data_IF_541297255739
#
_entry.id   IF_541297255739
#
_cell.length_a   1.000
_cell.length_b   1.000
_cell.length_c   1.000
_cell.angle_alpha   90.00
_cell.angle_beta   90.00
_cell.angle_gamma   90.00
#
_symmetry.space_group_name_H-M   'P 1'
#
loop_
_entity.id
_entity.type
_entity.pdbx_description
1 polymer ?
#
# COMPACT_ATOMS: atom_id res chain seq x y z
N UNK A 1 -9.96 -15.91 7.63
CA UNK A 1 -9.71 -14.29 7.89
C UNK A 1 -8.97 -14.03 6.35
N UNK A 2 -9.36 -12.22 5.85
CA UNK A 2 -8.49 -12.27 4.66
C UNK A 2 -7.73 -11.36 5.41
N UNK A 3 -6.46 -11.11 4.63
CA UNK A 3 -5.29 -10.51 5.24
C UNK A 3 -5.98 -8.80 4.74
N UNK A 4 -5.40 -8.05 5.23
CA UNK A 4 -5.61 -6.44 5.09
C UNK A 4 -5.15 -5.80 3.76
N UNK A 5 -5.61 -5.37 2.73
CA UNK A 5 -4.81 -4.95 1.80
C UNK A 5 -4.64 -5.62 0.75
N UNK A 6 -6.07 -6.80 0.75
CA UNK A 6 -5.77 -7.81 -0.30
C UNK A 6 -5.24 -7.91 -1.67
N UNK A 7 -6.36 -6.86 -2.56
CA UNK A 7 -6.21 -6.24 -3.84
C UNK A 7 -4.82 -5.94 -4.12
N UNK A 8 -4.46 -4.80 -3.24
CA UNK A 8 -2.95 -4.00 -3.09
C UNK A 8 -1.98 -5.21 -3.17
N UNK A 9 -1.94 -6.21 -2.11
CA UNK A 9 -0.51 -7.53 -1.94
C UNK A 9 -0.77 -7.82 -3.61
N UNK A 10 -2.13 -8.39 -3.96
CA UNK A 10 -1.75 -9.20 -5.65
C UNK A 10 -1.67 -8.19 -6.04
N UNK A 11 -1.77 -6.54 -6.56
CA UNK A 11 -1.19 -6.03 -7.58
C UNK A 11 0.30 -6.04 -7.43
N UNK A 12 0.79 -5.46 -6.16
CA UNK A 12 2.21 -5.55 -5.73
C UNK A 12 2.91 -6.82 -6.20
N UNK A 13 2.18 -8.24 -6.29
CA UNK A 13 2.89 -9.42 -6.54
C UNK A 13 2.80 -9.58 -7.92
N UNK A 14 1.90 -9.14 -8.65
CA UNK A 14 1.55 -8.70 -10.23
C UNK A 14 2.55 -8.32 -10.68
N UNK A 15 3.14 -6.98 -10.07
CA UNK A 15 4.19 -6.25 -10.52
C UNK A 15 5.65 -6.30 -9.93
N UNK A 16 5.54 -7.66 -9.47
CA UNK A 16 7.19 -7.77 -8.46
C UNK A 16 7.77 -6.84 -7.37
N UNK A 17 6.26 -6.02 -7.15
CA UNK A 17 6.87 -5.01 -6.11
C UNK A 17 7.14 -5.36 -4.62
N UNK A 18 8.27 -5.28 -4.36
CA UNK A 18 8.13 -5.83 -2.17
C UNK A 18 7.66 -4.92 -1.22
N UNK A 19 7.83 -4.54 -0.25
CA UNK A 19 7.24 -3.54 0.49
C UNK A 19 9.02 -3.10 0.93
N UNK A 20 10.23 -3.28 0.43
CA UNK A 20 11.46 -2.45 0.67
C UNK A 20 11.25 -1.71 -0.91
N UNK A 21 11.03 -2.22 -1.97
CA UNK A 21 10.69 -1.11 -2.91
C UNK A 21 9.80 -0.02 -2.58
N UNK A 22 8.29 -0.35 -1.89
CA UNK A 22 7.64 1.07 -1.19
C UNK A 22 8.30 1.47 -0.51
N UNK A 23 9.41 0.83 0.74
CA UNK A 23 9.59 1.69 2.21
C UNK A 23 10.59 2.72 1.30
N UNK A 24 11.60 2.01 0.26
CA UNK A 24 12.62 2.97 -0.49
C UNK A 24 11.92 4.19 -1.02
N UNK A 25 10.78 3.87 -1.99
CA UNK A 25 10.36 5.07 -2.28
C UNK A 25 10.11 6.07 -1.72
N UNK A 26 9.00 5.43 -0.36
CA UNK A 26 8.65 6.68 0.71
C UNK A 26 9.42 7.25 1.60
N UNK A 27 10.53 6.72 1.65
CA UNK A 27 11.62 7.11 2.57
C UNK A 27 11.58 6.58 3.69
N UNK A 28 10.36 5.06 4.20
CA UNK A 28 10.39 4.79 5.23
C UNK A 28 11.29 3.16 4.84
N UNK A 29 11.38 3.02 6.63
CA UNK A 29 11.93 1.46 7.14
C UNK A 29 10.97 0.65 6.67
N UNK A 30 11.73 -0.28 6.37
CA UNK A 30 10.85 -1.65 5.92
C UNK A 30 9.50 -1.66 7.03
N UNK A 31 10.15 -2.07 8.31
CA UNK A 31 9.24 -2.24 9.45
C UNK A 31 8.20 -1.61 9.53
N UNK A 32 8.15 -0.05 8.78
CA UNK A 32 7.03 1.18 9.25
C UNK A 32 6.16 0.80 8.05
N UNK A 33 6.41 0.31 6.82
CA UNK A 33 5.63 -0.49 5.66
C UNK A 33 5.17 -1.86 5.91
N UNK A 34 5.73 -2.19 6.65
CA UNK A 34 5.00 -3.60 7.15
C UNK A 34 4.18 -3.44 8.14
N UNK A 35 3.98 -2.65 9.00
CA UNK A 35 3.08 -2.26 10.04
C UNK A 35 1.43 -1.55 9.14
N UNK A 36 1.98 -0.56 7.91
CA UNK A 36 0.72 -0.17 7.50
C UNK A 36 0.44 -1.18 7.00
N UNK A 37 1.16 -2.31 6.16
CA UNK A 37 0.08 -3.59 5.16
C UNK A 37 -0.13 -4.30 5.94
N UNK A 38 0.46 -4.54 7.67
CA UNK A 38 -0.38 -5.74 8.58
C UNK A 38 -1.72 -4.71 8.88
N UNK A 39 -1.85 -3.67 8.74
CA UNK A 39 -2.96 -2.51 8.99
C UNK A 39 -2.83 -1.99 10.75
N UNK A 40 -1.67 -1.96 11.07
CA UNK A 40 -1.07 -1.65 12.82
C UNK A 40 -1.35 -0.25 12.80
N UNK A 41 -0.75 0.16 11.46
CA UNK A 41 -0.70 1.72 11.48
C UNK A 41 -1.34 2.12 9.37
N UNK A 42 -2.01 3.38 9.80
CA UNK A 42 -2.56 3.72 9.04
C UNK A 42 -1.49 4.39 7.59
N UNK A 43 -2.14 4.30 6.37
CA UNK A 43 -0.94 4.85 5.05
C UNK A 43 -1.72 6.34 5.69
N UNK A 44 -0.68 7.10 4.94
CA UNK A 44 -1.03 8.46 5.21
C UNK A 44 -1.78 8.76 3.42
N UNK A 45 -2.23 9.81 3.37
CA UNK A 45 -3.18 9.97 1.83
C UNK A 45 -1.86 10.19 0.82
N UNK A 46 -0.78 10.85 0.92
CA UNK A 46 0.34 10.82 -0.17
C UNK A 46 1.17 9.91 -0.34
N UNK A 47 1.18 8.95 0.67
CA UNK A 47 1.63 7.34 0.56
C UNK A 47 0.78 6.53 -0.69
N UNK A 48 -0.61 6.54 -0.28
CA UNK A 48 -1.26 6.00 -0.93
C UNK A 48 -1.01 5.93 -2.63
N UNK A 49 -1.32 7.88 -3.13
CA UNK A 49 -0.86 8.44 -4.21
C UNK A 49 0.37 7.90 -5.18
N UNK A 50 1.32 7.70 -3.63
CA UNK A 50 2.85 7.19 -4.06
C UNK A 50 2.84 5.87 -4.38
N UNK A 51 1.87 5.16 -4.05
CA UNK A 51 1.85 3.61 -3.93
C UNK A 51 1.19 3.42 -5.22
N UNK A 52 0.76 4.12 -5.72
CA UNK A 52 -0.33 3.64 -6.72
C UNK A 52 0.05 3.64 -7.82
N UNK A 53 1.09 5.30 -7.80
CA UNK A 53 2.12 5.62 -9.07
C UNK A 53 2.93 4.50 -9.18
N UNK A 54 3.93 4.00 -8.35
CA UNK A 54 4.67 2.96 -8.27
C UNK A 54 4.03 1.59 -8.67
N UNK A 55 3.25 1.27 -8.63
CA UNK A 55 2.38 0.29 -9.32
C UNK A 55 1.46 0.13 -10.64
N UNK A 56 1.76 1.20 -10.83
CA UNK A 56 1.05 2.20 -12.54
C UNK A 56 -0.36 1.79 -12.68
N UNK A 57 -0.66 2.69 -11.33
CA UNK A 57 -2.16 2.77 -11.27
C UNK A 57 -2.91 4.29 -11.29
N UNK A 58 -3.97 4.19 -11.42
CA UNK A 58 -4.50 5.57 -11.58
C UNK A 58 -4.79 5.76 -9.94
N UNK A 59 -5.12 7.09 -9.58
CA UNK A 59 -5.43 7.85 -8.73
C UNK A 59 -7.08 7.89 -8.17
N UNK A 60 -7.63 7.27 -9.45
CA UNK A 60 -9.14 6.97 -9.21
C UNK A 60 -9.45 5.75 -8.38
N UNK A 61 -8.31 4.83 -8.22
CA UNK A 61 -8.43 3.63 -7.73
C UNK A 61 -7.80 3.57 -6.21
N UNK A 62 -7.86 4.70 -6.20
CA UNK A 62 -7.50 4.87 -4.80
C UNK A 62 -8.65 4.10 -3.72
N UNK A 63 -9.58 4.00 -3.71
CA UNK A 63 -11.03 3.58 -3.06
C UNK A 63 -10.71 1.79 -3.17
N UNK A 64 -10.39 1.50 -4.12
CA UNK A 64 -10.22 0.27 -4.26
C UNK A 64 -8.83 -0.26 -4.08
N UNK A 65 -7.78 -0.17 -4.09
CA UNK A 65 -6.54 -0.22 -2.98
C UNK A 65 -6.31 0.00 -1.62
N UNK A 66 -6.79 1.27 -1.56
CA UNK A 66 -6.61 1.80 -0.01
C UNK A 66 -8.06 1.67 0.57
N UNK A 67 -9.14 1.04 1.17
CA UNK A 67 -10.32 1.16 0.99
C UNK A 67 -10.40 2.07 2.35
N UNK A 68 -11.32 3.20 2.79
CA UNK A 68 -11.18 3.87 4.34
C UNK A 68 -10.43 4.77 4.18
N UNK A 69 -9.48 5.28 3.10
CA UNK A 69 -8.03 5.95 3.49
C UNK A 69 -7.09 5.35 3.80
N UNK A 70 -7.10 4.19 3.45
CA UNK A 70 -5.77 3.28 4.27
C UNK A 70 -6.38 2.58 5.54
N UNK A 71 -7.09 3.00 5.90
CA UNK A 71 -7.18 2.41 7.39
C UNK A 71 -7.83 0.85 6.75
N UNK A 72 -7.52 -0.07 8.19
CA UNK A 72 -7.55 -1.16 7.98
C UNK A 72 -8.95 -1.59 8.91
N UNK A 73 -10.40 -0.97 8.96
CA UNK A 73 -11.51 -1.35 9.95
C UNK A 73 -12.20 -1.73 8.73
#
# INVERSE_FOLDING_TARGET
MARPFRLLRGRMRACEMTQEDIARRLMLSAVSVSRRMSGKESWRLNECYEVLALLDLDDRQLCKYFPRGGRNE
#
